data_IF_833400809161
#
_entry.id   IF_833400809161
#
_cell.length_a   1.000
_cell.length_b   1.000
_cell.length_c   1.000
_cell.angle_alpha   90.00
_cell.angle_beta   90.00
_cell.angle_gamma   90.00
#
_symmetry.space_group_name_H-M   'P 1'
#
loop_
_entity.id
_entity.type
_entity.pdbx_description
1 polymer ?
#
# COMPACT_ATOMS: atom_id res chain seq x y z
N UNK A 1 22.34 28.42 8.27
CA UNK A 1 22.36 29.40 7.04
C UNK A 1 21.53 28.37 5.92
N UNK A 2 20.33 29.31 5.70
CA UNK A 2 19.02 28.90 4.91
C UNK A 2 19.35 29.31 3.71
N UNK A 3 19.67 28.51 2.30
CA UNK A 3 19.92 28.40 1.39
C UNK A 3 18.61 28.81 0.60
N UNK A 4 18.20 29.78 0.23
CA UNK A 4 16.89 30.61 -0.04
C UNK A 4 17.15 30.10 -1.60
N UNK A 5 16.79 28.94 -1.82
CA UNK A 5 17.05 28.59 -3.41
C UNK A 5 15.94 29.50 -3.93
N UNK A 6 16.84 29.86 -5.15
CA UNK A 6 16.55 31.08 -6.45
C UNK A 6 15.02 30.55 -6.56
N UNK A 7 13.97 31.81 -6.83
CA UNK A 7 12.88 31.71 -7.39
C UNK A 7 12.72 30.93 -8.58
N UNK A 8 13.44 30.45 -9.44
CA UNK A 8 13.12 30.03 -10.54
C UNK A 8 12.50 28.83 -10.50
N UNK A 9 12.58 27.78 -9.77
CA UNK A 9 11.70 26.53 -9.79
C UNK A 9 10.35 26.85 -9.46
N UNK A 10 9.95 27.99 -9.23
CA UNK A 10 8.29 28.30 -9.15
C UNK A 10 7.53 28.56 -10.10
N UNK A 11 7.79 28.56 -11.58
CA UNK A 11 7.37 29.18 -12.43
C UNK A 11 7.08 27.60 -13.36
N UNK A 12 5.95 27.39 -13.12
CA UNK A 12 5.03 26.64 -13.74
C UNK A 12 4.12 26.11 -13.46
N UNK A 13 4.73 25.35 -12.10
CA UNK A 13 3.62 23.99 -11.33
C UNK A 13 2.69 24.50 -10.14
N UNK A 14 1.26 24.44 -10.57
CA UNK A 14 0.25 25.26 -10.24
C UNK A 14 -0.21 24.63 -8.63
N UNK A 15 0.51 23.75 -8.09
CA UNK A 15 0.91 23.43 -6.89
C UNK A 15 1.90 23.95 -5.75
N UNK A 16 3.10 24.48 -6.60
CA UNK A 16 4.01 25.06 -5.55
C UNK A 16 4.10 26.59 -5.61
N UNK A 17 3.16 27.17 -4.94
CA UNK A 17 3.69 28.51 -4.64
C UNK A 17 4.31 29.15 -3.63
N UNK A 18 5.04 28.06 -3.14
CA UNK A 18 5.70 28.22 -1.70
C UNK A 18 6.64 27.25 -1.80
N UNK A 19 8.86 27.34 -1.08
CA UNK A 19 9.07 25.75 -1.57
C UNK A 19 8.99 25.18 -0.63
N UNK A 20 7.85 24.86 0.67
CA UNK A 20 7.50 23.89 1.19
C UNK A 20 6.46 23.20 0.15
N UNK A 21 5.79 23.94 -0.46
CA UNK A 21 4.51 23.29 -1.15
C UNK A 21 5.41 22.83 -2.51
N UNK A 22 6.57 23.00 -2.61
CA UNK A 22 7.10 22.41 -3.70
C UNK A 22 7.72 21.24 -3.79
N UNK A 23 8.27 20.93 -2.19
CA UNK A 23 8.84 20.13 -1.49
C UNK A 23 7.87 19.07 -1.37
N UNK A 24 6.37 19.61 -0.91
CA UNK A 24 5.28 18.58 -0.73
C UNK A 24 4.92 18.00 -1.89
N UNK A 25 4.63 18.63 -3.02
CA UNK A 25 4.03 18.56 -4.58
C UNK A 25 5.28 17.14 -4.71
N UNK A 26 6.75 17.84 -4.86
CA UNK A 26 7.21 16.81 -5.32
C UNK A 26 7.93 15.34 -4.63
N UNK A 27 7.20 15.45 -3.35
CA UNK A 27 6.76 13.86 -2.38
C UNK A 27 5.85 13.54 -2.89
N UNK A 28 4.69 14.01 -3.11
CA UNK A 28 2.93 13.58 -3.46
C UNK A 28 3.46 13.01 -4.76
N UNK A 29 4.64 13.76 -5.55
CA UNK A 29 4.78 13.05 -7.08
C UNK A 29 5.78 11.59 -7.32
N UNK A 30 6.62 11.89 -6.00
CA UNK A 30 7.66 10.60 -5.72
C UNK A 30 6.17 9.21 -5.28
N UNK A 31 5.73 9.31 -4.31
CA UNK A 31 4.42 8.46 -3.91
C UNK A 31 4.11 7.77 -4.75
N UNK A 32 3.32 8.83 -6.26
CA UNK A 32 2.54 8.27 -6.91
C UNK A 32 3.41 7.39 -7.88
N UNK A 33 4.41 7.79 -8.10
CA UNK A 33 5.27 6.85 -8.89
C UNK A 33 5.92 5.56 -8.66
N UNK A 34 6.54 5.73 -7.67
CA UNK A 34 6.61 4.71 -6.41
C UNK A 34 5.32 3.64 -6.34
N UNK A 35 4.39 4.03 -6.31
CA UNK A 35 3.23 2.79 -5.92
C UNK A 35 2.73 2.25 -7.02
N UNK A 36 2.89 3.32 -8.25
CA UNK A 36 2.85 2.08 -9.77
C UNK A 36 4.26 1.00 -9.71
N UNK A 37 5.08 1.96 -10.08
CA UNK A 37 5.91 0.69 -9.98
C UNK A 37 6.33 -0.07 -8.66
N UNK A 38 5.89 -0.14 -7.38
CA UNK A 38 5.94 -0.95 -6.75
C UNK A 38 4.97 -2.42 -6.78
N UNK A 39 3.33 -1.79 -7.87
CA UNK A 39 2.24 -2.45 -7.72
C UNK A 39 2.79 -3.43 -9.01
N UNK A 40 3.48 -2.64 -10.18
CA UNK A 40 4.07 -3.50 -11.20
C UNK A 40 4.84 -4.47 -10.89
N UNK A 41 6.04 -4.28 -10.05
CA UNK A 41 6.90 -5.29 -9.13
C UNK A 41 6.48 -6.26 -8.61
N UNK A 42 4.74 -6.07 -7.82
CA UNK A 42 4.71 -7.39 -7.31
C UNK A 42 3.67 -8.37 -8.09
N UNK A 43 2.98 -7.65 -9.34
CA UNK A 43 1.73 -8.04 -9.99
C UNK A 43 2.98 -9.05 -11.11
N UNK A 44 4.34 -8.60 -11.20
CA UNK A 44 4.96 -9.66 -12.18
C UNK A 44 6.08 -10.30 -11.50
N UNK A 45 6.19 -10.02 -10.42
CA UNK A 45 6.83 -11.43 -9.10
C UNK A 45 6.17 -11.97 -8.83
N UNK A 46 4.94 -11.92 -9.04
CA UNK A 46 3.62 -12.74 -8.82
C UNK A 46 2.99 -13.57 -9.99
N UNK A 47 3.16 -13.06 -11.30
CA UNK A 47 2.95 -13.72 -12.34
C UNK A 47 4.02 -14.88 -12.55
N UNK A 48 4.99 -14.95 -12.07
CA UNK A 48 5.82 -16.01 -12.31
C UNK A 48 5.79 -17.45 -11.62
N UNK A 49 4.77 -17.05 -10.25
CA UNK A 49 4.79 -17.63 -9.53
C UNK A 49 3.08 -18.92 -9.82
N UNK A 50 2.34 -17.63 -9.64
CA UNK A 50 0.96 -17.67 -10.07
C UNK A 50 0.28 -18.61 -10.79
N UNK A 51 -0.42 -19.25 -11.05
CA UNK A 51 -1.15 -20.17 -12.45
C UNK A 51 -1.83 -18.96 -12.59
N UNK A 52 -2.48 -18.29 -11.34
CA UNK A 52 -3.73 -17.43 -11.94
C UNK A 52 -3.77 -16.06 -11.71
N UNK A 53 -4.28 -15.35 -12.81
CA UNK A 53 -3.27 -13.35 -12.95
C UNK A 53 -4.56 -13.12 -12.09
N UNK A 54 -3.39 -12.87 -10.56
CA UNK A 54 -3.64 -11.76 -9.59
C UNK A 54 -3.34 -10.58 -9.59
N UNK A 55 -4.27 -9.67 -9.49
CA UNK A 55 -3.27 -8.25 -9.29
C UNK A 55 -2.84 -8.05 -7.94
N UNK A 56 -2.69 -6.75 -7.79
CA UNK A 56 -1.88 -5.96 -6.63
C UNK A 56 -2.71 -6.33 -5.44
N UNK A 57 -3.75 -6.32 -5.50
CA UNK A 57 -4.82 -6.12 -4.43
C UNK A 57 -4.87 -7.64 -3.69
N UNK A 58 -5.22 -8.67 -4.72
CA UNK A 58 -5.16 -9.94 -4.31
C UNK A 58 -3.65 -10.42 -3.55
N UNK A 59 -2.81 -9.96 -4.17
CA UNK A 59 -1.44 -10.18 -3.61
C UNK A 59 -0.87 -10.00 -2.62
N UNK A 60 -1.27 -8.32 -2.27
CA UNK A 60 -1.26 -7.92 -0.95
C UNK A 60 -1.96 -8.76 0.14
N UNK A 61 -3.95 -8.79 -0.34
CA UNK A 61 -4.47 -9.63 0.73
C UNK A 61 -3.85 -11.09 1.22
N UNK A 62 -3.39 -11.78 0.15
CA UNK A 62 -2.88 -12.93 0.15
C UNK A 62 -1.55 -12.63 1.89
N UNK A 63 -1.09 -11.64 1.46
CA UNK A 63 0.32 -11.74 2.41
C UNK A 63 -0.03 -11.39 3.79
N UNK A 64 -1.15 -10.32 3.38
CA UNK A 64 -1.87 -9.45 5.10
C UNK A 64 -2.62 -11.17 6.21
N UNK A 65 -3.27 -12.10 5.12
CA UNK A 65 -3.85 -13.41 5.46
C UNK A 65 -2.82 -14.05 6.34
N UNK A 66 -1.73 -14.11 5.51
CA UNK A 66 -0.64 -15.16 5.84
C UNK A 66 0.24 -13.95 7.22
N UNK A 67 0.26 -13.16 7.10
CA UNK A 67 1.00 -12.28 8.07
C UNK A 67 0.88 -12.85 9.87
N UNK A 68 1.71 -12.81 10.53
CA UNK A 68 1.54 -13.43 11.77
C UNK A 68 0.84 -15.32 12.11
N UNK A 69 0.35 -15.11 10.81
CA UNK A 69 -0.51 -17.29 11.14
C UNK A 69 -1.13 -16.91 11.44
N UNK A 70 -1.98 -15.89 11.82
CA UNK A 70 -3.69 -16.04 12.32
C UNK A 70 -4.55 -15.34 11.60
N UNK A 71 -5.75 -16.06 11.43
CA UNK A 71 -6.97 -15.98 10.67
C UNK A 71 -7.89 -14.39 10.74
N UNK A 72 -7.80 -13.75 9.47
CA UNK A 72 -8.17 -12.33 9.78
C UNK A 72 -9.51 -12.56 8.91
N UNK A 73 -10.42 -11.33 9.54
CA UNK A 73 -11.91 -11.47 8.97
C UNK A 73 -11.52 -9.92 7.90
N UNK A 74 -12.73 -9.79 6.92
CA UNK A 74 -12.15 -8.81 6.08
C UNK A 74 -12.29 -7.16 6.44
N UNK A 75 -12.69 -6.97 7.52
CA UNK A 75 -12.96 -5.91 8.07
C UNK A 75 -11.47 -5.41 8.32
N UNK A 76 -10.42 -6.88 9.09
CA UNK A 76 -9.21 -6.42 9.83
C UNK A 76 -8.12 -6.25 8.69
N UNK A 77 -9.10 -6.83 7.30
CA UNK A 77 -7.86 -6.70 6.00
C UNK A 77 -8.06 -5.57 5.21
N UNK A 78 -9.46 -4.96 5.53
CA UNK A 78 -9.75 -3.28 5.24
C UNK A 78 -8.85 -2.29 5.78
N UNK A 79 -8.96 -2.41 7.40
CA UNK A 79 -8.06 -1.91 8.28
C UNK A 79 -6.51 -1.58 7.81
N UNK A 80 -6.00 -2.95 7.66
CA UNK A 80 -4.51 -3.39 7.68
C UNK A 80 -3.79 -2.72 6.18
N UNK A 81 -5.21 -2.54 5.27
CA UNK A 81 -4.48 -1.91 3.77
C UNK A 81 -5.18 -0.55 3.66
N UNK A 82 -5.73 0.14 4.83
CA UNK A 82 -5.90 1.62 4.62
C UNK A 82 -6.99 1.61 3.89
N UNK A 83 -8.19 0.79 3.50
CA UNK A 83 -9.07 0.56 2.60
C UNK A 83 -10.49 0.49 3.48
N UNK A 84 -11.56 1.28 2.28
CA UNK A 84 -13.14 1.59 3.27
C UNK A 84 -13.39 0.58 2.63
N UNK A 85 -13.30 -0.06 1.08
CA UNK A 85 -14.16 -0.51 0.21
C UNK A 85 -14.43 -2.35 0.33
N UNK A 86 -15.18 -2.56 1.63
CA UNK A 86 -14.90 -4.00 1.71
C UNK A 86 -15.87 -4.74 0.47
N UNK A 87 -16.74 -4.29 -0.15
CA UNK A 87 -17.24 -5.27 -1.49
C UNK A 87 -16.22 -5.52 -2.40
N UNK A 88 -15.24 -4.90 -2.81
CA UNK A 88 -13.59 -5.24 -3.64
C UNK A 88 -12.69 -5.97 -2.71
N UNK A 89 -12.89 -5.77 -1.37
CA UNK A 89 -11.84 -6.81 -0.49
C UNK A 89 -12.74 -7.99 -0.93
N UNK A 90 -14.02 -8.22 -0.47
CA UNK A 90 -14.95 -9.51 -0.55
C UNK A 90 -15.03 -10.28 -2.17
N UNK A 91 -14.90 -9.77 -3.08
CA UNK A 91 -14.16 -10.01 -4.26
C UNK A 91 -12.73 -10.34 -3.90
N UNK A 92 -11.98 -9.90 -3.63
CA UNK A 92 -10.94 -10.24 -4.10
C UNK A 92 -10.46 -11.82 -2.81
N UNK A 93 -10.89 -11.97 -1.94
CA UNK A 93 -11.23 -12.97 -1.10
C UNK A 93 -11.77 -13.95 -1.34
N UNK A 94 -12.95 -13.95 -2.44
CA UNK A 94 -13.58 -14.91 -2.93
C UNK A 94 -12.63 -15.49 -4.60
N UNK A 95 -11.89 -14.82 -4.49
CA UNK A 95 -10.87 -15.07 -6.04
C UNK A 95 -9.55 -15.57 -5.44
N UNK A 96 -9.06 -15.27 -4.65
CA UNK A 96 -8.29 -16.23 -3.53
C UNK A 96 -8.98 -17.32 -3.22
N UNK A 97 -10.12 -17.80 -2.66
CA UNK A 97 -10.63 -18.78 -2.18
C UNK A 97 -10.72 -20.25 -3.24
N UNK A 98 -11.29 -19.17 -4.40
CA UNK A 98 -11.35 -20.03 -5.78
C UNK A 98 -10.26 -20.57 -6.62
N UNK A 99 -9.06 -19.76 -6.16
CA UNK A 99 -7.72 -20.26 -6.26
C UNK A 99 -7.04 -21.21 -5.22
N UNK A 100 -8.02 -21.66 -4.26
CA UNK A 100 -7.21 -22.37 -3.74
C UNK A 100 -5.95 -22.42 -2.24
N UNK A 101 -5.93 -20.65 -1.92
CA UNK A 101 -4.55 -20.01 -1.89
C UNK A 101 -5.38 -19.13 -0.29
N UNK A 102 -6.16 -19.32 -0.10
CA UNK A 102 -6.67 -19.41 1.23
C UNK A 102 -8.26 -19.94 1.53
N UNK A 103 -8.91 -20.10 2.87
CA UNK A 103 -10.20 -20.69 3.34
C UNK A 103 -10.70 -20.06 4.42
N UNK A 104 -11.74 -19.88 3.98
CA UNK A 104 -12.83 -19.62 5.10
C UNK A 104 -13.01 -20.35 6.68
N UNK A 105 -12.83 -19.74 7.64
CA UNK A 105 -12.89 -20.51 9.08
C UNK A 105 -14.24 -19.02 9.84
N UNK A 106 -14.70 -20.28 10.24
CA UNK A 106 -15.80 -20.01 10.82
C UNK A 106 -15.58 -19.20 12.22
N UNK A 107 -15.69 -17.60 12.49
CA UNK A 107 -15.71 -17.54 13.98
C UNK A 107 -16.47 -17.63 15.01
N UNK A 108 -16.45 -18.51 15.60
CA UNK A 108 -17.69 -18.94 16.91
C UNK A 108 -19.08 -18.78 16.25
N UNK A 109 -19.67 -18.56 17.48
CA UNK A 109 -21.44 -18.66 16.94
C UNK A 109 -22.38 -17.88 16.08
N UNK A 110 -21.54 -17.27 15.19
CA UNK A 110 -22.02 -16.17 14.22
C UNK A 110 -21.97 -16.28 12.61
N UNK A 111 -22.24 -15.47 11.66
CA UNK A 111 -22.06 -15.22 10.56
C UNK A 111 -20.71 -14.35 10.25
N UNK A 112 -19.73 -14.40 11.03
CA UNK A 112 -18.53 -13.76 10.89
C UNK A 112 -17.84 -14.68 10.45
N UNK A 113 -16.93 -14.81 9.45
CA UNK A 113 -15.89 -15.60 8.45
C UNK A 113 -14.63 -15.12 8.64
N UNK A 114 -13.15 -15.27 9.13
CA UNK A 114 -12.03 -15.29 8.81
C UNK A 114 -11.54 -15.81 8.20
N UNK A 115 -10.38 -15.69 7.34
CA UNK A 115 -9.65 -16.66 6.34
C UNK A 115 -8.12 -16.53 7.05
N UNK A 116 -7.84 -18.11 6.46
CA UNK A 116 -6.49 -18.52 6.93
C UNK A 116 -5.95 -19.00 5.36
N UNK A 117 -4.52 -18.82 5.51
CA UNK A 117 -3.84 -19.59 3.99
C UNK A 117 -3.76 -20.94 4.17
N UNK A 118 -4.04 -21.86 3.04
CA UNK A 118 -3.95 -23.05 2.83
C UNK A 118 -2.25 -23.18 2.81
N UNK A 119 -1.98 -24.72 2.94
CA UNK A 119 -0.88 -24.73 2.56
C UNK A 119 -0.16 -24.70 1.10
N UNK A 120 -1.24 -25.05 -0.04
CA UNK A 120 -0.87 -24.23 -1.15
C UNK A 120 -0.96 -22.43 -1.52
N UNK A 121 -1.39 -21.94 -0.47
CA UNK A 121 -1.23 -20.30 -0.30
C UNK A 121 0.08 -19.98 0.81
N UNK A 122 0.34 -20.97 1.46
CA UNK A 122 1.58 -20.88 1.97
C UNK A 122 3.43 -21.46 1.16
N UNK A 123 2.88 -22.19 0.37
CA UNK A 123 3.83 -22.27 -0.48
C UNK A 123 4.07 -21.34 -1.66
N UNK A 124 2.99 -21.30 -2.18
CA UNK A 124 2.83 -20.17 -3.24
C UNK A 124 4.11 -18.70 -2.76
N UNK A 125 3.34 -18.17 -1.37
CA UNK A 125 4.37 -17.24 -1.20
C UNK A 125 5.42 -17.48 -0.69
N UNK A 126 6.03 -18.65 -0.43
CA UNK A 126 7.27 -18.48 0.00
C UNK A 126 8.38 -18.73 -1.06
N UNK A 127 7.46 -19.21 -2.21
CA UNK A 127 8.31 -19.08 -3.48
C UNK A 127 8.10 -17.75 -3.98
N UNK A 128 7.61 -16.83 -3.67
CA UNK A 128 6.86 -15.43 -3.76
C UNK A 128 8.43 -14.54 -2.70
N UNK A 129 8.13 -15.04 -1.43
CA UNK A 129 9.78 -14.52 -0.88
C UNK A 129 10.85 -14.89 -1.47
N UNK A 130 11.14 -16.33 -1.92
CA UNK A 130 12.42 -16.69 -2.42
C UNK A 130 12.99 -15.55 -3.75
N UNK A 131 11.83 -15.24 -4.47
CA UNK A 131 12.26 -14.87 -6.05
C UNK A 131 12.32 -13.18 -5.33
N UNK A 132 11.49 -12.46 -4.15
CA UNK A 132 11.36 -11.31 -3.80
C UNK A 132 12.89 -11.13 -3.50
N UNK A 133 13.39 -11.74 -2.55
CA UNK A 133 14.91 -11.93 -1.85
C UNK A 133 15.92 -12.19 -3.08
N UNK A 134 15.83 -12.46 -4.35
CA UNK A 134 16.79 -12.67 -4.92
C UNK A 134 16.68 -11.23 -5.78
N UNK A 135 15.76 -10.72 -6.36
CA UNK A 135 15.72 -9.61 -7.15
C UNK A 135 15.71 -8.33 -6.03
N UNK A 136 14.81 -8.49 -5.31
CA UNK A 136 14.70 -7.01 -4.52
C UNK A 136 16.07 -7.04 -3.33
N UNK A 137 15.90 -7.70 -2.25
CA UNK A 137 17.01 -7.30 -1.70
C UNK A 137 17.76 -7.12 -1.77
N UNK A 138 18.97 -8.09 -2.75
CA UNK A 138 20.49 -7.41 -2.93
C UNK A 138 20.10 -6.29 -3.54
N UNK A 139 19.04 -5.87 -4.37
CA UNK A 139 19.36 -4.22 -4.86
C UNK A 139 19.31 -3.38 -3.72
N UNK A 140 18.46 -3.72 -2.96
CA UNK A 140 18.43 -2.30 -1.67
C UNK A 140 19.30 -2.68 -0.83
N UNK A 141 20.35 -3.82 -0.67
CA UNK A 141 21.66 -3.43 0.18
C UNK A 141 22.48 -3.07 -0.32
N UNK A 142 22.45 -2.99 -1.57
CA UNK A 142 23.72 -1.94 -2.30
C UNK A 142 23.70 -0.28 -1.72
N UNK A 143 22.32 -0.25 -1.47
CA UNK A 143 22.14 1.40 -0.94
C UNK A 143 22.62 1.57 0.42
N UNK A 144 23.22 2.48 0.27
CA UNK A 144 24.14 3.25 1.77
C UNK A 144 23.10 3.64 2.36
N UNK A 145 23.19 3.22 3.46
CA UNK A 145 22.25 3.26 4.82
C UNK A 145 20.50 3.05 4.59
N UNK A 146 20.61 2.04 4.49
CA UNK A 146 19.31 1.43 3.38
C UNK A 146 18.39 1.15 4.42
N UNK A 147 18.92 0.68 5.71
CA UNK A 147 18.57 0.21 7.01
C UNK A 147 17.60 1.45 7.39
N UNK A 148 18.16 2.38 8.23
CA UNK A 148 18.18 3.11 9.29
C UNK A 148 17.09 4.15 7.85
N UNK A 149 17.59 4.44 6.28
CA UNK A 149 16.65 5.23 5.69
C UNK A 149 14.81 4.36 5.75
N UNK A 150 15.19 3.18 5.56
CA UNK A 150 13.90 2.42 5.54
C UNK A 150 13.01 2.76 6.94
N UNK A 151 13.72 2.65 7.74
CA UNK A 151 13.27 2.71 9.08
C UNK A 151 11.91 4.20 9.16
N UNK A 152 12.92 5.37 8.63
CA UNK A 152 12.63 6.81 8.88
C UNK A 152 11.67 6.95 8.33
N UNK A 153 11.71 6.36 6.93
CA UNK A 153 10.99 6.64 5.93
C UNK A 153 9.49 6.12 6.28
N UNK A 154 9.26 4.60 7.08
CA UNK A 154 7.96 4.24 7.34
C UNK A 154 7.60 5.10 8.59
N UNK A 155 8.22 5.21 9.61
CA UNK A 155 7.43 6.24 10.13
C UNK A 155 7.38 7.63 9.70
N UNK A 156 7.95 8.10 8.89
CA UNK A 156 7.30 9.28 8.53
C UNK A 156 6.32 8.68 7.41
N UNK A 157 5.90 8.32 6.54
CA UNK A 157 5.09 7.49 6.30
C UNK A 157 3.60 7.60 6.59
N UNK A 158 3.88 6.58 7.75
CA UNK A 158 2.86 6.80 9.19
C UNK A 158 2.25 7.83 9.64
N UNK A 159 2.64 8.76 9.67
CA UNK A 159 2.80 10.07 10.19
C UNK A 159 1.82 10.97 9.23
N UNK A 160 2.45 10.82 7.84
CA UNK A 160 1.55 11.37 6.69
C UNK A 160 0.55 10.79 6.39
N UNK A 161 0.24 9.68 6.43
CA UNK A 161 -1.17 8.73 6.24
C UNK A 161 -2.31 9.51 7.05
N UNK A 162 -2.33 9.63 8.57
CA UNK A 162 -2.71 10.48 9.24
C UNK A 162 -3.38 11.21 8.78
N UNK A 163 -2.37 12.38 8.62
CA UNK A 163 -1.96 14.09 7.98
C UNK A 163 -2.91 14.12 7.10
N UNK A 164 -3.25 12.50 6.32
CA UNK A 164 -4.24 12.30 4.63
C UNK A 164 -4.72 12.38 5.03
N UNK A 165 -5.30 11.37 5.83
CA UNK A 165 -6.76 11.43 6.20
C UNK A 165 -7.89 12.03 6.96
N UNK A 166 -6.96 13.11 7.33
CA UNK A 166 -7.90 14.18 8.82
C UNK A 166 -7.61 15.44 7.51
N UNK A 167 -6.96 15.43 6.69
CA UNK A 167 -7.17 16.56 5.29
C UNK A 167 -8.42 16.04 4.72
N UNK A 168 -8.63 14.57 4.28
CA UNK A 168 -9.84 14.54 3.40
C UNK A 168 -10.86 14.37 4.19
N UNK A 169 -11.14 14.42 5.18
CA UNK A 169 -12.30 14.12 6.01
C UNK A 169 -12.54 16.26 6.01
N UNK A 170 -11.72 16.83 6.54
CA UNK A 170 -12.07 18.07 6.46
C UNK A 170 -12.18 18.96 4.70
N UNK A 171 -12.02 18.14 3.72
CA UNK A 171 -12.25 18.21 1.96
C UNK A 171 -13.34 17.47 2.29
N UNK A 172 -13.96 16.82 2.50
CA UNK A 172 -15.72 16.39 2.31
C UNK A 172 -16.56 17.18 3.36
N UNK A 173 -16.55 18.21 3.81
CA UNK A 173 -16.85 19.62 4.84
C UNK A 173 -16.87 20.63 4.04
N UNK A 174 -16.34 20.35 3.00
CA UNK A 174 -15.81 21.83 2.36
C UNK A 174 -17.03 21.90 0.85
N UNK A 175 -17.74 22.76 1.02
CA UNK A 175 -18.91 23.15 -0.38
C UNK A 175 -18.17 24.02 -0.79
N UNK A 176 -18.04 23.93 -2.70
CA UNK A 176 -17.67 24.06 -3.77
C UNK A 176 -17.48 26.14 -3.45
N UNK A 177 -18.20 26.52 -3.27
CA UNK A 177 -19.28 28.11 -2.96
C UNK A 177 -18.43 28.68 -1.68
N UNK A 178 -17.80 28.01 -1.12
CA UNK A 178 -17.54 28.48 0.05
C UNK A 178 -16.04 28.92 -0.06
N UNK A 179 -15.25 28.56 -0.91
CA UNK A 179 -13.84 28.90 -1.51
C UNK A 179 -13.31 30.20 -1.34
N UNK A 180 -13.00 30.60 -0.18
CA UNK A 180 -12.39 32.29 0.41
C UNK A 180 -11.56 32.57 -1.41
N UNK A 181 -12.00 33.85 -1.98
CA UNK A 181 -11.16 34.33 -3.03
C UNK A 181 -9.72 34.06 -3.26
N UNK A 182 -9.15 34.01 -3.86
CA UNK A 182 -7.78 33.40 -4.39
C UNK A 182 -7.20 34.76 -4.58
#
# INVERSE_FOLDING_TARGET
MNSVMEPKYYRGWHLAKSDFEYRVTGFEWSVLRFSESFARFVAETGSVIFTSDLKMSEHIILHIIRMQDRPKNGATIARLMNRDDLPNIQYCLRKLESAGLVQKIREGKGNQFAYAVTEKGEKVTDEYHGIKAQILMNRLMQIQDVPEKLEMLTNFLSILTGVYEEAARDSATITPNELPPS
#
